data_IF_448138008714
#
_entry.id   IF_448138008714
#
_cell.length_a   1.000
_cell.length_b   1.000
_cell.length_c   1.000
_cell.angle_alpha   90.00
_cell.angle_beta   90.00
_cell.angle_gamma   90.00
#
_symmetry.space_group_name_H-M   'P 1'
#
loop_
_entity.id
_entity.type
_entity.pdbx_description
1 polymer ?
#
# COMPACT_ATOMS: atom_id res chain seq x y z
N UNK A 1 -12.81 29.05 -27.87
CA UNK A 1 -12.08 28.41 -27.07
C UNK A 1 -10.86 28.80 -26.68
N UNK A 2 -11.05 29.34 -25.51
CA UNK A 2 -9.61 30.19 -25.43
C UNK A 2 -8.17 29.76 -25.07
N UNK A 3 -7.37 29.43 -25.93
CA UNK A 3 -5.76 29.08 -25.03
C UNK A 3 -5.42 29.52 -23.94
N UNK A 4 -5.55 29.09 -22.64
CA UNK A 4 -4.73 29.21 -21.49
C UNK A 4 -3.47 29.58 -21.96
N UNK A 5 -3.10 30.75 -21.65
CA UNK A 5 -1.44 31.16 -22.31
C UNK A 5 -0.71 30.73 -21.09
N UNK A 6 0.68 29.70 -21.08
CA UNK A 6 1.78 29.94 -19.85
C UNK A 6 1.87 30.29 -19.15
N UNK A 7 1.88 31.68 -19.46
CA UNK A 7 1.76 32.89 -18.48
C UNK A 7 0.50 32.56 -17.43
N UNK A 8 -0.88 32.17 -17.57
CA UNK A 8 -1.85 31.83 -16.93
C UNK A 8 -1.41 30.89 -16.08
N UNK A 9 -1.04 29.70 -16.63
CA UNK A 9 -0.65 28.31 -15.77
C UNK A 9 0.52 28.71 -14.88
N UNK A 10 1.46 29.42 -15.13
CA UNK A 10 2.40 30.15 -13.90
C UNK A 10 1.62 30.99 -13.13
N UNK A 11 1.19 31.40 -13.15
CA UNK A 11 0.38 32.38 -12.51
C UNK A 11 -0.42 31.44 -11.28
N UNK A 12 -1.42 30.64 -11.78
CA UNK A 12 -2.02 29.75 -11.23
C UNK A 12 -1.04 29.24 -9.98
N UNK A 13 0.04 27.73 -10.82
CA UNK A 13 0.97 27.97 -9.84
C UNK A 13 1.57 28.30 -8.96
N UNK A 14 1.72 29.31 -8.66
CA UNK A 14 2.24 30.23 -7.89
C UNK A 14 1.48 30.90 -6.52
N UNK A 15 0.41 30.98 -7.41
CA UNK A 15 -0.38 31.21 -6.23
C UNK A 15 -1.06 29.65 -4.70
N UNK A 16 -0.52 28.39 -5.59
CA UNK A 16 -0.82 27.08 -4.91
C UNK A 16 0.76 27.34 -4.19
N UNK A 17 1.41 28.35 -4.33
CA UNK A 17 2.60 28.17 -3.60
C UNK A 17 3.81 27.60 -3.74
N UNK A 18 3.68 26.95 -4.86
CA UNK A 18 5.10 26.22 -5.80
C UNK A 18 6.01 27.67 -6.37
N UNK A 19 7.29 27.61 -5.79
CA UNK A 19 8.01 28.49 -5.89
C UNK A 19 8.65 28.61 -7.41
N UNK A 20 8.44 29.38 -8.13
CA UNK A 20 8.92 29.32 -9.59
C UNK A 20 10.34 28.58 -10.13
N UNK A 21 11.24 28.28 -8.99
CA UNK A 21 12.33 27.73 -9.76
C UNK A 21 11.97 25.97 -9.41
N UNK A 22 10.79 25.35 -8.89
CA UNK A 22 10.11 24.13 -8.91
C UNK A 22 9.46 24.19 -10.50
N UNK A 23 8.94 25.36 -10.44
CA UNK A 23 7.64 25.17 -12.15
C UNK A 23 9.24 24.83 -13.11
N UNK A 24 9.74 25.69 -13.28
CA UNK A 24 11.30 25.40 -13.87
C UNK A 24 12.03 24.07 -14.13
N UNK A 25 12.11 24.16 -12.92
CA UNK A 25 12.47 22.37 -12.50
C UNK A 25 11.95 21.18 -13.21
N UNK A 26 10.51 20.85 -13.11
CA UNK A 26 9.75 20.36 -13.65
C UNK A 26 9.55 20.13 -14.95
N UNK A 27 9.25 21.90 -15.72
CA UNK A 27 9.54 21.86 -17.01
C UNK A 27 10.79 21.62 -18.00
N UNK A 28 11.69 22.04 -17.00
CA UNK A 28 13.39 21.21 -17.52
C UNK A 28 13.45 19.47 -17.88
N UNK A 29 13.04 18.97 -16.55
CA UNK A 29 12.74 17.23 -16.37
C UNK A 29 11.80 17.29 -17.88
N UNK A 30 10.87 18.01 -17.72
CA UNK A 30 10.13 17.24 -19.09
C UNK A 30 10.66 17.31 -20.41
N UNK A 31 11.25 17.91 -21.03
CA UNK A 31 12.32 18.42 -22.20
C UNK A 31 13.33 17.69 -21.99
N UNK A 32 14.00 17.31 -21.49
CA UNK A 32 14.99 16.34 -21.24
C UNK A 32 14.68 14.81 -21.97
N UNK A 33 13.42 14.49 -21.00
CA UNK A 33 13.34 13.16 -21.34
C UNK A 33 12.06 13.33 -22.69
N UNK A 34 11.89 14.37 -23.71
CA UNK A 34 11.69 14.31 -24.80
C UNK A 34 12.87 14.20 -25.70
N UNK A 35 13.60 14.10 -25.86
CA UNK A 35 14.96 14.02 -26.34
C UNK A 35 15.94 13.08 -26.20
N UNK A 36 15.40 12.27 -24.86
CA UNK A 36 16.16 11.04 -24.94
C UNK A 36 16.09 9.59 -24.71
N UNK A 37 15.30 9.25 -26.15
CA UNK A 37 15.14 7.71 -26.23
C UNK A 37 14.57 7.71 -27.63
N UNK A 38 15.77 7.41 -28.50
CA UNK A 38 15.05 6.04 -29.51
C UNK A 38 15.59 4.59 -28.93
N UNK A 39 15.37 4.00 -28.36
CA UNK A 39 15.37 2.67 -28.05
C UNK A 39 16.27 1.89 -27.25
N UNK A 40 16.56 1.46 -26.41
CA UNK A 40 16.48 0.42 -25.71
C UNK A 40 15.39 -0.06 -24.54
N UNK A 41 15.06 -1.25 -24.38
CA UNK A 41 14.23 -2.00 -23.65
C UNK A 41 14.84 -2.47 -22.48
N UNK A 42 14.29 -1.85 -21.30
CA UNK A 42 14.40 -2.41 -19.51
C UNK A 42 13.05 -2.60 -19.58
N UNK A 43 12.28 -4.00 -18.64
CA UNK A 43 11.34 -4.13 -18.00
C UNK A 43 11.18 -3.11 -16.99
N UNK A 44 11.14 -1.66 -17.15
CA UNK A 44 11.31 -0.96 -16.07
C UNK A 44 9.53 -0.93 -15.56
N UNK A 45 8.93 -1.08 -15.06
CA UNK A 45 7.81 -1.23 -14.42
C UNK A 45 6.70 -0.37 -15.22
N UNK A 46 5.94 -0.44 -15.83
CA UNK A 46 4.93 1.03 -16.82
C UNK A 46 4.75 2.36 -15.93
N UNK A 47 5.57 2.89 -16.15
CA UNK A 47 5.42 4.37 -15.48
C UNK A 47 4.33 5.34 -16.15
N UNK A 48 3.36 4.72 -17.21
CA UNK A 48 2.20 5.91 -17.79
C UNK A 48 1.24 5.72 -17.02
N UNK A 49 0.77 5.11 -15.58
CA UNK A 49 -0.03 5.43 -14.69
C UNK A 49 -0.22 6.07 -13.39
N UNK A 50 1.59 6.67 -13.49
CA UNK A 50 1.64 6.67 -11.76
C UNK A 50 1.09 8.32 -11.25
N UNK A 51 0.57 9.26 -11.82
CA UNK A 51 0.46 10.50 -11.34
C UNK A 51 -1.02 10.49 -10.33
N UNK A 52 -1.77 9.22 -10.73
CA UNK A 52 -3.42 9.78 -9.98
C UNK A 52 -3.67 8.04 -9.02
N UNK A 53 -2.80 7.24 -9.58
CA UNK A 53 -3.26 6.30 -8.77
C UNK A 53 -2.63 5.98 -7.12
N UNK A 54 -1.53 6.89 -7.27
CA UNK A 54 -0.35 6.77 -5.50
C UNK A 54 -1.52 7.43 -4.51
N UNK A 55 -2.55 8.41 -4.54
CA UNK A 55 -2.84 9.19 -3.68
C UNK A 55 -3.82 8.02 -3.37
N UNK A 56 -4.69 7.13 -4.43
CA UNK A 56 -5.90 6.42 -4.28
C UNK A 56 -5.34 4.96 -3.21
N UNK A 57 -4.21 4.58 -3.30
CA UNK A 57 -3.66 3.28 -2.73
C UNK A 57 -3.51 3.86 -1.55
N UNK A 58 -2.82 5.08 -1.21
CA UNK A 58 -2.58 5.37 0.03
C UNK A 58 -3.89 5.40 0.94
N UNK A 59 -5.42 6.82 0.38
CA UNK A 59 -6.29 6.12 1.51
C UNK A 59 -6.74 4.88 1.53
N UNK A 60 -6.33 3.93 0.65
CA UNK A 60 -7.15 2.69 1.00
C UNK A 60 -6.45 2.11 2.12
N UNK A 61 -4.79 1.94 2.04
CA UNK A 61 -4.30 1.53 2.75
C UNK A 61 -4.60 2.10 4.68
N UNK A 62 -4.87 3.71 4.32
CA UNK A 62 -5.11 4.06 5.51
C UNK A 62 -6.26 3.51 5.97
N UNK A 63 -7.70 3.53 5.18
CA UNK A 63 -8.85 2.73 5.65
C UNK A 63 -8.68 1.68 6.21
N UNK A 64 -8.03 0.91 5.58
CA UNK A 64 -7.54 -0.41 5.83
C UNK A 64 -7.37 -0.23 7.19
N UNK A 65 -6.36 -0.06 7.52
CA UNK A 65 -5.41 0.09 9.21
C UNK A 65 -6.35 0.74 10.04
N UNK A 66 -7.26 1.69 9.77
CA UNK A 66 -8.15 2.14 10.48
C UNK A 66 -9.12 1.03 10.97
N UNK A 67 -9.64 0.21 9.74
CA UNK A 67 -10.87 -0.76 10.09
C UNK A 67 -10.02 -1.66 10.97
N UNK A 68 -8.88 -2.12 10.94
CA UNK A 68 -7.63 -3.18 11.63
C UNK A 68 -8.49 -2.75 12.94
N UNK A 69 -7.55 -1.48 13.44
CA UNK A 69 -7.34 -0.99 14.65
C UNK A 69 -8.72 -0.84 15.47
N UNK A 70 -9.92 -0.34 14.24
CA UNK A 70 -11.22 -0.45 15.12
C UNK A 70 -11.79 -1.71 15.60
N UNK A 71 -11.43 -2.87 14.24
CA UNK A 71 -11.92 -4.18 14.89
C UNK A 71 -11.22 -4.76 16.38
N UNK A 72 -9.96 -4.64 16.32
CA UNK A 72 -9.26 -4.83 17.79
C UNK A 72 -9.58 -4.47 18.90
N UNK A 73 -9.90 -2.97 18.73
CA UNK A 73 -10.65 -2.12 19.89
C UNK A 73 -11.88 -2.69 20.10
N UNK A 74 -13.06 -3.11 19.21
CA UNK A 74 -14.59 -3.03 19.33
C UNK A 74 -14.21 -4.15 20.14
N UNK A 75 -13.46 -5.40 19.45
CA UNK A 75 -13.90 -7.01 19.73
C UNK A 75 -14.99 -7.76 18.61
N UNK A 76 -15.46 -6.36 17.64
CA UNK A 76 -16.33 -6.56 16.59
C UNK A 76 -16.62 -8.25 16.08
N UNK A 77 -17.39 -8.63 15.60
CA UNK A 77 -17.38 -9.96 15.03
C UNK A 77 -17.48 -9.55 13.08
N UNK A 78 -16.31 -10.49 12.83
CA UNK A 78 -16.36 -10.18 11.41
C UNK A 78 -16.75 -11.39 10.38
N UNK A 79 -17.12 -11.06 9.11
CA UNK A 79 -17.23 -12.40 8.14
C UNK A 79 -16.02 -12.81 7.37
N UNK A 80 -15.86 -13.72 6.65
CA UNK A 80 -14.45 -14.63 6.10
C UNK A 80 -14.33 -13.33 5.45
N UNK A 81 -15.45 -12.58 4.55
CA UNK A 81 -14.61 -11.98 3.44
C UNK A 81 -14.06 -10.30 4.18
N UNK A 82 -14.46 -9.87 5.25
CA UNK A 82 -13.84 -8.72 5.33
C UNK A 82 -12.87 -9.28 6.32
N UNK A 83 -12.27 -10.53 7.12
CA UNK A 83 -11.14 -11.07 7.66
C UNK A 83 -10.39 -10.94 6.29
N UNK A 84 -10.00 -11.40 5.05
CA UNK A 84 -9.54 -11.48 4.07
C UNK A 84 -9.25 -10.23 3.63
N UNK A 85 -10.17 -9.06 3.25
CA UNK A 85 -9.62 -7.74 3.27
C UNK A 85 -8.16 -7.76 4.05
N UNK A 86 -8.88 -7.49 5.73
CA UNK A 86 -7.88 -6.90 6.41
C UNK A 86 -6.81 -7.43 6.66
N UNK A 87 -6.94 -8.47 6.96
CA UNK A 87 -5.87 -9.33 6.69
C UNK A 87 -4.88 -9.76 5.50
N UNK A 88 -5.28 -9.58 4.21
CA UNK A 88 -4.65 -9.70 2.98
C UNK A 88 -4.60 -10.91 2.83
N UNK A 89 -5.20 -11.91 3.18
CA UNK A 89 -5.08 -13.30 3.25
C UNK A 89 -6.30 -14.13 3.64
N UNK A 90 -6.74 -15.16 2.45
CA UNK A 90 -7.85 -15.83 3.19
C UNK A 90 -7.74 -16.95 3.96
N UNK A 91 -8.78 -16.69 5.05
CA UNK A 91 -8.35 -17.69 6.23
C UNK A 91 -8.66 -18.85 5.84
N UNK A 92 -7.73 -20.11 5.94
CA UNK A 92 -7.51 -21.77 5.64
C UNK A 92 -7.70 -22.40 6.70
N UNK A 93 -7.50 -21.65 8.05
CA UNK A 93 -8.09 -23.02 9.52
C UNK A 93 -8.76 -21.96 10.01
N UNK A 94 -9.22 -22.34 11.53
CA UNK A 94 -10.16 -21.82 12.45
C UNK A 94 -8.62 -20.46 13.17
N UNK A 95 -7.71 -20.53 13.03
CA UNK A 95 -7.06 -19.41 13.24
C UNK A 95 -5.98 -19.08 12.22
N UNK A 96 -5.59 -17.95 11.83
CA UNK A 96 -4.91 -17.31 10.85
C UNK A 96 -3.71 -16.46 11.54
N UNK A 97 -2.80 -16.32 10.81
CA UNK A 97 -1.71 -15.23 11.85
C UNK A 97 -1.42 -14.77 10.49
N UNK A 98 -0.80 -13.45 10.95
CA UNK A 98 0.24 -12.56 9.24
C UNK A 98 0.40 -11.61 9.92
N UNK A 99 1.90 -11.78 10.07
CA UNK A 99 2.82 -10.53 10.79
C UNK A 99 2.35 -10.48 12.27
N UNK A 100 1.46 -9.46 12.50
CA UNK A 100 1.31 -8.88 14.02
C UNK A 100 -0.09 -9.34 13.89
N UNK A 101 -0.94 -10.03 13.19
CA UNK A 101 -2.39 -10.01 13.05
C UNK A 101 -2.67 -11.37 13.36
N UNK A 102 -3.96 -11.73 14.05
CA UNK A 102 -4.54 -12.78 14.43
C UNK A 102 -6.12 -12.52 14.30
N UNK A 103 -6.24 -13.80 12.73
CA UNK A 103 -8.11 -14.00 13.23
C UNK A 103 -8.18 -15.30 13.59
N UNK A 104 -9.65 -14.94 14.78
CA UNK A 104 -9.68 -16.57 15.17
C UNK A 104 -11.48 -16.74 14.91
N UNK A 105 -11.61 -17.97 14.20
CA UNK A 105 -12.87 -18.13 13.82
C UNK A 105 -13.37 -18.96 15.30
N UNK A 106 -14.84 -17.77 16.13
CA UNK A 106 -15.33 -17.97 16.98
C UNK A 106 -16.82 -18.64 16.73
N UNK A 107 -17.14 -18.73 15.32
CA UNK A 107 -18.40 -19.29 14.72
C UNK A 107 -18.18 -19.58 13.16
N UNK A 108 -19.37 -19.84 12.74
CA UNK A 108 -19.75 -20.89 11.30
C UNK A 108 -19.42 -18.85 10.74
N UNK A 109 -18.36 -18.55 9.62
CA UNK A 109 -18.14 -17.10 9.15
C UNK A 109 -17.82 -16.39 10.12
N UNK A 110 -18.18 -16.37 11.07
CA UNK A 110 -17.56 -14.93 12.63
C UNK A 110 -16.71 -15.35 13.24
N UNK A 111 -15.52 -14.41 12.54
CA UNK A 111 -14.17 -14.42 13.17
C UNK A 111 -14.02 -13.09 13.93
N UNK A 112 -13.02 -13.42 14.72
CA UNK A 112 -12.37 -12.07 16.03
C UNK A 112 -11.03 -11.36 15.25
N UNK A 113 -10.81 -10.48 15.52
CA UNK A 113 -9.33 -9.78 14.48
C UNK A 113 -8.91 -9.72 16.35
N UNK A 114 -7.64 -9.73 16.30
CA UNK A 114 -6.40 -9.82 17.72
C UNK A 114 -5.26 -8.99 17.48
N UNK A 115 -4.50 -8.83 17.84
CA UNK A 115 -2.60 -8.51 18.17
C UNK A 115 -2.19 -9.97 18.63
N UNK A 116 -0.87 -10.34 17.82
CA UNK A 116 -0.39 -11.46 18.49
C UNK A 116 -0.03 -10.88 19.27
N UNK A 117 0.46 -11.58 19.91
CA UNK A 117 0.86 -11.85 22.21
C UNK A 117 2.55 -11.92 21.20
N UNK A 118 3.65 -11.67 21.92
CA UNK A 118 4.70 -12.00 21.90
C UNK A 118 5.80 -12.87 21.66
N UNK A 119 4.55 -14.01 22.94
CA UNK A 119 5.20 -15.44 22.32
C UNK A 119 4.74 -15.90 21.66
N UNK A 120 3.53 -15.85 21.15
CA UNK A 120 3.07 -16.02 19.48
C UNK A 120 3.77 -15.67 18.32
N UNK A 121 4.38 -14.30 18.59
CA UNK A 121 5.63 -13.98 17.35
C UNK A 121 6.47 -15.15 17.54
N UNK A 122 7.59 -15.40 18.56
CA UNK A 122 8.25 -16.37 19.08
C UNK A 122 8.69 -17.40 18.40
N UNK A 123 7.47 -18.09 19.03
CA UNK A 123 7.08 -19.75 18.02
C UNK A 123 6.89 -19.61 16.84
N UNK A 124 6.75 -18.50 16.05
CA UNK A 124 6.61 -18.26 14.64
C UNK A 124 7.28 -18.12 13.48
N UNK A 125 8.91 -17.70 14.24
CA UNK A 125 9.74 -17.43 13.04
C UNK A 125 10.54 -18.34 13.41
N UNK A 126 10.29 -19.34 11.93
CA UNK A 126 11.32 -20.73 11.79
C UNK A 126 12.96 -19.77 11.92
N UNK A 127 13.38 -19.95 13.41
CA UNK A 127 15.01 -19.67 12.76
C UNK A 127 15.26 -20.40 11.36
N UNK A 128 15.42 -18.82 10.17
CA UNK A 128 16.09 -19.61 8.87
C UNK A 128 17.43 -20.96 8.63
N UNK A 129 17.75 -21.34 10.05
CA UNK A 129 18.34 -22.29 9.97
C UNK A 129 18.16 -23.77 10.36
N UNK A 130 17.17 -23.57 10.64
CA UNK A 130 15.89 -25.04 10.97
C UNK A 130 16.03 -25.79 9.62
N UNK A 131 15.77 -25.27 8.23
CA UNK A 131 15.37 -25.98 7.51
C UNK A 131 16.75 -26.62 6.59
N UNK A 132 17.68 -25.79 6.91
CA UNK A 132 19.19 -26.11 6.76
C UNK A 132 19.87 -27.74 7.50
N UNK A 133 19.17 -27.93 8.15
CA UNK A 133 19.84 -28.94 9.53
C UNK A 133 18.64 -30.08 9.32
N UNK A 134 17.45 -30.46 8.61
CA UNK A 134 16.62 -31.72 8.14
C UNK A 134 17.32 -32.37 6.81
N UNK A 135 18.45 -31.72 6.32
CA UNK A 135 18.84 -32.22 4.88
C UNK A 135 20.24 -32.76 4.72
N UNK A 136 21.16 -33.03 5.91
CA UNK A 136 22.08 -33.13 6.51
C UNK A 136 22.73 -34.69 7.00
#
# INVERSE_FOLDING_TARGET
MGEQSFADWIAGAIDQGVKPEQALAVVGLGLMRGMGDPGYGLPLFDSESTSQDGPLLMQSIKTRLEAVAMAIETGAPLSTQEVTLLIGARPGSAKVRRAGLVAERIGRNVWQLRRARSEEREAATPTFSEGFRRRL
#
